data_IF_712950133903
#
_entry.id   IF_712950133903
#
_cell.length_a   1.000
_cell.length_b   1.000
_cell.length_c   1.000
_cell.angle_alpha   90.00
_cell.angle_beta   90.00
_cell.angle_gamma   90.00
#
_symmetry.space_group_name_H-M   'P 1'
#
loop_
_entity.id
_entity.type
_entity.pdbx_description
1 polymer ?
#
# COMPACT_ATOMS: atom_id res chain seq x y z
N UNK A 1 3.22 31.72 -4.08
CA UNK A 1 3.71 31.39 -2.99
C UNK A 1 2.80 30.79 -2.11
N UNK A 2 3.34 29.51 -1.37
CA UNK A 2 2.84 28.23 -0.37
C UNK A 2 2.36 27.70 -1.58
N UNK A 3 3.15 26.02 -1.39
CA UNK A 3 3.17 25.08 -0.68
C UNK A 3 4.77 24.40 -0.95
N UNK A 4 5.84 24.99 -0.12
CA UNK A 4 7.29 23.83 -0.58
C UNK A 4 7.85 23.60 0.71
N UNK A 5 6.56 23.75 1.68
CA UNK A 5 7.19 23.31 3.71
C UNK A 5 6.36 21.55 3.38
N UNK A 6 7.42 20.72 3.34
CA UNK A 6 7.42 19.63 4.07
C UNK A 6 7.78 18.26 3.72
N UNK A 7 8.24 18.52 2.51
CA UNK A 7 8.82 17.31 1.25
C UNK A 7 8.00 16.22 0.86
N UNK A 8 8.27 15.19 0.79
CA UNK A 8 7.53 13.82 -0.18
C UNK A 8 6.59 13.92 1.10
N UNK A 9 7.06 13.02 2.72
CA UNK A 9 6.29 12.75 3.39
C UNK A 9 5.01 13.78 3.90
N UNK A 10 4.92 14.86 3.49
CA UNK A 10 3.65 15.26 3.63
C UNK A 10 2.62 15.62 2.86
N UNK A 11 3.49 15.10 1.32
CA UNK A 11 2.22 14.50 0.01
C UNK A 11 1.59 13.15 0.82
N UNK A 12 2.56 12.48 1.43
CA UNK A 12 1.70 11.06 2.05
C UNK A 12 0.80 11.00 2.94
N UNK A 13 0.80 12.09 3.98
CA UNK A 13 0.12 12.61 5.11
C UNK A 13 -1.32 13.21 4.77
N UNK A 14 -1.50 13.61 3.81
CA UNK A 14 -2.37 14.48 3.44
C UNK A 14 -3.43 13.38 2.32
N UNK A 15 -2.61 12.41 1.88
CA UNK A 15 -3.36 11.68 0.33
C UNK A 15 -3.12 10.08 0.89
N UNK A 16 -3.34 10.47 2.04
CA UNK A 16 -3.35 8.77 2.60
C UNK A 16 -4.71 8.48 3.25
N UNK A 17 -5.08 7.26 3.74
CA UNK A 17 -6.32 6.86 4.44
C UNK A 17 -6.15 5.63 4.98
N UNK A 18 -6.02 5.48 6.45
CA UNK A 18 -6.22 4.09 6.87
C UNK A 18 -6.99 3.08 6.45
N UNK A 19 -6.59 1.74 5.95
CA UNK A 19 -7.99 0.80 5.59
C UNK A 19 -8.58 0.74 7.02
N UNK A 20 -9.87 -0.18 7.17
CA UNK A 20 -10.07 -0.56 7.68
C UNK A 20 -9.47 -2.11 7.92
N UNK A 21 -9.88 -3.08 9.53
CA UNK A 21 -9.44 -4.70 8.69
C UNK A 21 -10.01 -5.22 7.88
N UNK A 22 -9.77 -6.11 7.00
CA UNK A 22 -10.37 -6.82 5.77
C UNK A 22 -12.05 -8.15 6.77
N UNK A 23 -12.87 -7.77 5.81
CA UNK A 23 -13.43 -9.40 6.21
C UNK A 23 -13.09 -10.37 6.00
N UNK A 24 -12.06 -10.93 4.81
CA UNK A 24 -11.07 -12.00 4.68
C UNK A 24 -10.49 -12.42 5.76
N UNK A 25 -10.46 -13.72 5.39
CA UNK A 25 -9.11 -14.36 6.31
C UNK A 25 -8.02 -15.02 5.29
N UNK A 26 -7.11 -15.35 5.96
CA UNK A 26 -6.14 -15.67 5.08
C UNK A 26 -6.27 -16.88 4.00
N UNK A 27 -7.30 -17.63 5.04
CA UNK A 27 -7.79 -19.32 4.53
C UNK A 27 -8.53 -18.60 2.80
N UNK A 28 -8.88 -17.55 3.02
CA UNK A 28 -10.52 -17.32 1.46
C UNK A 28 -8.76 -17.40 0.27
N UNK A 29 -7.76 -16.98 0.71
CA UNK A 29 -6.87 -17.46 -0.42
C UNK A 29 -5.86 -18.26 -0.17
N UNK A 30 -6.35 -19.96 -0.09
CA UNK A 30 -5.99 -20.76 -0.56
C UNK A 30 -5.54 -21.31 -1.60
N UNK A 31 -6.24 -20.84 -2.37
CA UNK A 31 -5.59 -21.30 -4.03
C UNK A 31 -4.33 -20.45 -4.32
N UNK A 32 -3.89 -19.60 -3.77
CA UNK A 32 -2.40 -18.79 -3.97
C UNK A 32 -2.03 -18.76 -2.61
N UNK A 33 -1.89 -19.75 -1.48
CA UNK A 33 -1.38 -20.32 -0.25
C UNK A 33 0.37 -19.84 -0.12
N UNK A 34 0.95 -20.47 -1.57
CA UNK A 34 2.55 -20.11 -1.76
C UNK A 34 2.92 -19.21 -1.72
N UNK A 35 1.98 -18.40 -2.39
CA UNK A 35 2.27 -16.89 -2.57
C UNK A 35 2.07 -15.91 -1.41
N UNK A 36 1.29 -16.09 -0.93
CA UNK A 36 0.57 -15.82 0.65
C UNK A 36 1.81 -16.08 1.44
N UNK A 37 1.79 -16.73 1.55
CA UNK A 37 3.15 -17.72 2.46
C UNK A 37 4.14 -16.53 2.39
N UNK A 38 4.82 -17.00 1.24
CA UNK A 38 6.19 -16.29 0.71
C UNK A 38 6.01 -14.32 1.00
N UNK A 39 4.84 -14.15 0.44
CA UNK A 39 5.03 -12.06 1.17
C UNK A 39 5.07 -12.11 2.27
N UNK A 40 4.23 -12.94 2.93
CA UNK A 40 3.81 -12.87 4.31
C UNK A 40 4.69 -12.67 5.17
N UNK A 41 5.86 -14.35 4.84
CA UNK A 41 7.22 -14.44 5.63
C UNK A 41 7.84 -13.49 5.52
N UNK A 42 8.32 -12.63 4.60
CA UNK A 42 8.94 -11.29 3.90
C UNK A 42 8.50 -10.13 4.59
N UNK A 43 7.84 -9.96 4.41
CA UNK A 43 6.97 -8.66 5.25
C UNK A 43 7.49 -8.57 6.57
N UNK A 44 6.78 -10.05 7.50
CA UNK A 44 6.87 -9.95 9.08
C UNK A 44 8.73 -10.24 9.09
N UNK A 45 9.49 -10.71 8.59
CA UNK A 45 10.88 -10.65 8.65
C UNK A 45 11.31 -9.11 8.69
N UNK A 46 10.53 -8.40 7.61
CA UNK A 46 11.73 -7.67 7.28
C UNK A 46 10.86 -6.56 8.37
N UNK A 47 9.51 -6.38 8.46
CA UNK A 47 9.16 -5.39 9.61
C UNK A 47 9.57 -5.73 11.21
N UNK A 48 9.85 -6.89 11.63
CA UNK A 48 11.05 -7.35 13.20
C UNK A 48 12.20 -6.43 13.05
N UNK A 49 12.63 -6.81 11.51
CA UNK A 49 13.97 -6.38 11.67
C UNK A 49 13.93 -4.79 11.42
N UNK A 50 13.05 -3.87 11.49
CA UNK A 50 12.64 -2.78 10.89
C UNK A 50 13.70 -2.20 9.93
N UNK A 51 13.54 -3.20 9.02
CA UNK A 51 14.69 -3.06 7.41
C UNK A 51 13.22 -1.81 7.28
N UNK A 52 14.20 -1.03 6.15
CA UNK A 52 13.52 0.73 5.36
C UNK A 52 13.68 -0.13 4.05
N UNK A 53 13.03 0.77 3.12
CA UNK A 53 13.00 0.29 1.73
C UNK A 53 12.57 -0.89 1.29
N UNK A 54 11.48 -1.42 1.93
CA UNK A 54 10.94 -2.71 1.55
C UNK A 54 9.75 -2.50 0.49
N UNK A 55 9.86 -3.02 -0.65
CA UNK A 55 9.16 -2.89 -1.77
C UNK A 55 8.77 -3.83 -2.33
N UNK A 56 7.12 -4.05 -2.35
CA UNK A 56 6.83 -5.11 -3.34
C UNK A 56 6.13 -4.83 -4.45
N UNK A 57 6.12 -5.09 -5.49
CA UNK A 57 4.83 -4.88 -6.72
C UNK A 57 3.82 -6.08 -6.67
N UNK A 58 2.36 -5.89 -5.94
CA UNK A 58 1.64 -7.02 -6.49
C UNK A 58 0.61 -6.42 -8.29
N UNK A 59 0.76 -7.17 -8.94
CA UNK A 59 -0.12 -7.06 -10.25
C UNK A 59 -0.91 -8.37 -10.74
N UNK A 60 -1.77 -8.14 -11.56
CA UNK A 60 -2.97 -9.01 -12.07
C UNK A 60 -4.02 -8.19 -12.43
N UNK A 61 -5.11 -9.08 -12.98
CA UNK A 61 -5.81 -8.53 -13.75
C UNK A 61 -7.11 -7.57 -13.11
N UNK A 62 -7.76 -6.35 -13.20
CA UNK A 62 -8.75 -5.79 -12.44
C UNK A 62 -9.80 -6.41 -11.94
N UNK A 63 -9.70 -6.05 -10.62
CA UNK A 63 -10.55 -7.48 -10.22
C UNK A 63 -10.74 -8.72 -8.79
N UNK A 64 -8.88 -8.85 -9.42
CA UNK A 64 -8.55 -10.21 -9.18
C UNK A 64 -8.40 -10.21 -7.32
N UNK A 65 -8.83 -9.35 -6.92
CA UNK A 65 -8.43 -9.00 -4.77
C UNK A 65 -6.98 -8.32 -4.42
N UNK A 66 -6.34 -8.07 -5.55
CA UNK A 66 -4.94 -7.53 -4.88
C UNK A 66 -4.70 -6.43 -3.80
N UNK A 67 -6.10 -5.92 -3.70
CA UNK A 67 -6.18 -4.64 -2.63
C UNK A 67 -6.76 -5.47 -1.47
N UNK A 68 -7.31 -6.22 -1.55
CA UNK A 68 -7.68 -7.23 -0.52
C UNK A 68 -6.88 -8.18 -0.05
N UNK A 69 -6.22 -8.68 -0.58
CA UNK A 69 -4.89 -9.55 -0.20
C UNK A 69 -4.17 -9.01 0.36
N UNK A 70 -3.21 -7.83 0.49
CA UNK A 70 -2.74 -6.45 0.65
C UNK A 70 -3.14 -6.36 2.25
N UNK A 71 -4.50 -6.00 2.24
CA UNK A 71 -5.34 -5.59 3.76
C UNK A 71 -5.22 -6.90 4.65
N UNK A 72 -5.58 -8.66 4.26
CA UNK A 72 -5.66 -9.32 5.08
C UNK A 72 -3.94 -9.63 5.61
N UNK A 73 -2.75 -9.38 4.68
CA UNK A 73 -1.30 -9.88 5.00
C UNK A 73 -1.29 -8.96 5.99
N UNK A 74 -2.04 -7.51 5.73
CA UNK A 74 -1.48 -6.00 6.74
C UNK A 74 -2.12 -6.79 8.67
N UNK A 75 -3.44 -7.33 8.23
CA UNK A 75 -4.57 -7.22 9.08
C UNK A 75 -3.20 -9.03 10.01
N UNK A 76 -3.40 -9.52 8.96
CA UNK A 76 -2.82 -10.99 10.40
C UNK A 76 -1.12 -10.77 10.43
N UNK A 77 -0.69 -9.44 10.20
CA UNK A 77 0.57 -8.99 10.59
C UNK A 77 0.49 -7.90 12.25
N UNK A 78 -0.72 -7.63 12.21
CA UNK A 78 -0.75 -6.28 13.13
C UNK A 78 -0.43 -5.01 12.90
N UNK A 79 -0.45 -4.90 11.22
CA UNK A 79 0.39 -4.00 10.46
C UNK A 79 -0.57 -2.69 9.90
N UNK A 80 -0.52 -1.44 10.05
CA UNK A 80 -1.54 -0.50 10.07
C UNK A 80 -1.03 -0.67 8.23
N UNK A 81 -2.29 -0.58 7.35
CA UNK A 81 -2.25 -0.68 5.62
C UNK A 81 -3.19 0.80 5.57
N UNK A 82 -2.30 1.52 4.43
CA UNK A 82 -2.67 3.12 4.18
C UNK A 82 -2.19 2.81 2.86
N UNK A 83 -3.97 3.57 2.43
CA UNK A 83 -3.92 3.87 0.80
C UNK A 83 -3.87 4.58 0.55
N UNK A 84 -3.23 5.23 -0.89
CA UNK A 84 -2.83 6.42 -1.17
C UNK A 84 -4.38 6.76 -1.97
N UNK A 85 -4.61 7.83 -2.08
CA UNK A 85 -5.61 8.51 -2.69
C UNK A 85 -5.44 8.83 -4.54
N UNK A 86 -5.88 7.78 -5.22
CA UNK A 86 -5.66 8.35 -7.15
C UNK A 86 -6.22 9.51 -7.13
N UNK A 87 -7.48 9.83 -6.93
CA UNK A 87 -8.27 11.21 -6.82
C UNK A 87 -8.65 12.77 -5.78
N UNK A 88 -7.98 13.30 -6.22
CA UNK A 88 -8.73 14.77 -4.88
C UNK A 88 -10.36 14.54 -5.09
N UNK A 89 -10.55 15.49 -3.86
CA UNK A 89 -12.11 15.29 -3.54
C UNK A 89 -12.80 16.32 -4.76
N UNK A 90 -12.37 16.29 -5.86
CA UNK A 90 -13.03 16.84 -7.02
C UNK A 90 -13.12 16.18 -7.85
N UNK A 91 -12.57 14.61 -7.99
CA UNK A 91 -12.62 13.67 -8.62
C UNK A 91 -11.68 13.79 -9.91
N UNK A 92 -10.48 14.60 -9.85
CA UNK A 92 -9.65 14.81 -10.69
C UNK A 92 -8.29 14.16 -9.91
N UNK A 93 -7.57 13.36 -11.28
CA UNK A 93 -6.24 12.65 -10.48
C UNK A 93 -5.04 13.75 -10.27
N UNK A 94 -4.52 13.25 -8.84
CA UNK A 94 -3.27 13.96 -8.68
C UNK A 94 -2.84 13.95 -9.53
N UNK A 95 -2.64 15.48 -10.12
CA UNK A 95 -1.37 15.78 -11.01
C UNK A 95 -0.41 15.47 -11.10
N UNK A 96 -0.13 14.58 -12.06
CA UNK A 96 1.84 13.72 -11.91
C UNK A 96 2.40 14.93 -12.04
N UNK A 97 2.36 16.23 -12.36
CA UNK A 97 3.27 17.46 -12.98
C UNK A 97 4.15 17.87 -11.70
N UNK A 98 4.96 16.61 -11.44
CA UNK A 98 6.28 17.17 -10.61
C UNK A 98 6.77 15.02 -10.53
N UNK A 99 6.54 14.40 -11.60
CA UNK A 99 7.20 13.02 -12.00
C UNK A 99 8.33 12.96 -12.97
N UNK A 100 8.87 13.56 -13.79
CA UNK A 100 10.01 13.96 -14.58
C UNK A 100 10.23 14.66 -15.41
N UNK A 101 11.19 15.95 -14.33
CA UNK A 101 11.86 16.98 -14.93
C UNK A 101 12.57 17.58 -13.80
N UNK A 102 13.67 17.64 -13.77
CA UNK A 102 14.97 18.35 -14.13
C UNK A 102 15.60 17.30 -13.39
N UNK A 103 16.93 17.13 -14.21
CA UNK A 103 18.40 16.84 -13.99
C UNK A 103 18.62 17.50 -12.93
#
# INVERSE_FOLDING_TARGET
MYFEENGPDALFRSNTLKLPPSDLIPSDFEHIQQTYDRVYNYIRRAASKGLQGVNILIYGSPGTGKTELVNVLSDAMGLSLYEVKSSGSDGRPLTGDRRLATY
#
